data_IF_034090593548
#
_entry.id   IF_034090593548
#
_cell.length_a   1.000
_cell.length_b   1.000
_cell.length_c   1.000
_cell.angle_alpha   90.00
_cell.angle_beta   90.00
_cell.angle_gamma   90.00
#
_symmetry.space_group_name_H-M   'P 1'
#
loop_
_entity.id
_entity.type
_entity.pdbx_description
1 polymer ?
#
# COMPACT_ATOMS: atom_id res chain seq x y z
N UNK A 1 8.21 6.22 45.99
CA UNK A 1 8.39 5.47 44.49
C UNK A 1 8.20 6.16 43.48
N UNK A 2 9.09 6.01 42.30
CA UNK A 2 9.35 6.76 40.97
C UNK A 2 8.69 6.17 40.51
N UNK A 3 7.17 6.66 39.56
CA UNK A 3 6.12 5.86 39.07
C UNK A 3 7.56 6.13 37.53
N UNK A 4 7.55 4.97 37.33
CA UNK A 4 8.26 4.63 36.09
C UNK A 4 7.22 4.52 34.82
N UNK A 5 6.92 6.06 33.96
CA UNK A 5 6.28 6.30 32.90
C UNK A 5 6.71 4.70 32.00
N UNK A 6 6.18 4.09 31.45
CA UNK A 6 6.93 3.29 30.11
C UNK A 6 7.24 3.72 29.16
N UNK A 7 8.59 3.83 28.37
CA UNK A 7 9.33 4.84 27.45
C UNK A 7 8.33 4.63 26.11
N UNK A 8 8.66 6.11 25.79
CA UNK A 8 7.45 6.26 24.67
C UNK A 8 7.95 5.58 23.52
N UNK A 9 7.11 4.73 22.74
CA UNK A 9 7.46 3.51 21.85
C UNK A 9 8.10 5.09 20.72
N UNK A 10 8.96 4.49 19.31
CA UNK A 10 9.14 5.12 18.47
C UNK A 10 7.94 4.18 17.49
N UNK A 11 7.50 4.89 16.63
CA UNK A 11 6.73 4.32 15.61
C UNK A 11 7.29 4.93 14.37
N UNK A 12 7.17 4.06 13.35
CA UNK A 12 8.02 4.48 11.80
C UNK A 12 6.48 3.79 11.10
N UNK A 13 5.84 4.96 10.28
CA UNK A 13 5.04 4.13 9.26
C UNK A 13 5.78 3.82 7.64
N UNK A 14 5.69 2.58 7.51
CA UNK A 14 6.35 2.23 6.31
C UNK A 14 5.16 2.39 4.96
N UNK A 15 5.28 3.44 4.57
CA UNK A 15 4.54 3.86 3.89
C UNK A 15 4.18 3.30 2.06
N UNK A 16 3.41 1.68 1.97
CA UNK A 16 3.53 0.72 0.85
C UNK A 16 2.42 1.67 0.16
N UNK A 17 2.99 1.78 -1.22
CA UNK A 17 1.89 2.64 -2.40
C UNK A 17 0.81 1.68 -2.18
N UNK A 18 -0.83 2.32 -2.60
CA UNK A 18 -2.15 1.97 -3.00
C UNK A 18 -2.27 0.79 -2.08
N UNK A 19 -1.90 1.00 -0.61
CA UNK A 19 -2.68 0.11 0.63
C UNK A 19 -3.32 0.74 1.41
N UNK A 20 -3.88 2.07 1.14
CA UNK A 20 -4.14 3.61 2.15
C UNK A 20 -3.48 4.37 3.04
N UNK A 21 -2.46 4.15 2.90
CA UNK A 21 -1.15 4.95 3.60
C UNK A 21 -1.51 6.17 3.09
N UNK A 22 -2.11 7.15 2.36
CA UNK A 22 -1.86 8.32 2.05
C UNK A 22 -3.11 9.14 2.99
N UNK A 23 -4.04 7.87 3.34
CA UNK A 23 -5.77 8.75 4.44
C UNK A 23 -4.66 8.08 5.39
N UNK A 24 -4.13 7.02 5.59
CA UNK A 24 -3.54 6.89 7.32
C UNK A 24 -2.59 8.11 7.97
N UNK A 25 -1.73 8.85 6.88
CA UNK A 25 -0.73 9.93 6.97
C UNK A 25 -1.29 10.94 7.02
N UNK A 26 -2.75 11.27 6.22
CA UNK A 26 -3.83 12.53 6.93
C UNK A 26 -4.62 12.43 8.12
N UNK A 27 -4.83 11.09 8.89
CA UNK A 27 -5.67 11.28 9.87
C UNK A 27 -4.75 11.18 10.99
N UNK A 28 -3.24 11.02 10.51
CA UNK A 28 -2.04 10.81 11.73
C UNK A 28 -1.37 12.37 11.72
N UNK A 29 -1.10 13.12 11.02
CA UNK A 29 -0.30 14.12 10.67
C UNK A 29 -0.05 15.19 11.78
N UNK A 30 -1.23 15.34 12.19
CA UNK A 30 -1.46 16.04 13.60
C UNK A 30 -1.42 15.37 14.63
N UNK A 31 -1.45 14.36 14.89
CA UNK A 31 -0.91 13.17 16.22
C UNK A 31 0.13 12.63 15.91
N UNK A 32 0.81 12.70 15.65
CA UNK A 32 2.61 12.20 15.62
C UNK A 32 3.06 12.56 16.95
N UNK A 33 2.43 12.77 18.06
CA UNK A 33 2.97 12.80 19.10
C UNK A 33 1.76 12.28 20.36
N UNK A 34 2.08 11.61 21.38
CA UNK A 34 0.99 11.08 22.03
C UNK A 34 1.79 10.78 23.28
N UNK A 35 1.04 10.24 24.40
CA UNK A 35 1.61 9.81 25.72
C UNK A 35 2.45 8.18 25.53
N UNK A 36 1.88 7.40 24.57
CA UNK A 36 2.62 5.87 24.39
C UNK A 36 3.34 5.94 23.10
N UNK A 37 3.39 7.05 22.15
CA UNK A 37 4.37 6.93 20.91
C UNK A 37 4.48 8.32 20.65
N UNK A 38 5.41 8.38 19.56
CA UNK A 38 5.88 9.67 18.79
C UNK A 38 6.25 8.57 17.40
N UNK A 39 4.90 8.73 16.70
CA UNK A 39 5.11 8.71 15.21
C UNK A 39 5.71 9.26 14.05
N UNK A 40 6.46 8.76 12.90
CA UNK A 40 7.39 9.21 11.83
C UNK A 40 6.91 8.85 10.66
N UNK A 41 5.95 9.75 10.02
CA UNK A 41 5.77 9.47 8.60
C UNK A 41 6.27 9.59 7.85
N UNK A 42 7.03 8.69 6.59
CA UNK A 42 7.96 8.60 6.24
C UNK A 42 7.01 8.71 4.41
N UNK A 43 8.46 8.59 3.59
CA UNK A 43 7.74 8.69 1.79
C UNK A 43 7.43 7.01 1.60
N UNK A 44 7.60 6.42 0.42
CA UNK A 44 7.65 5.59 -0.02
C UNK A 44 9.48 4.64 0.23
N UNK A 45 9.82 5.51 -0.04
CA UNK A 45 11.48 5.34 -0.04
C UNK A 45 11.83 4.58 1.24
N UNK A 46 10.97 4.80 2.68
CA UNK A 46 11.59 4.57 3.73
C UNK A 46 11.06 2.71 3.91
N UNK A 47 12.12 1.60 4.45
CA UNK A 47 11.76 0.34 3.97
C UNK A 47 11.87 0.00 5.67
N UNK A 48 12.02 -1.32 5.65
CA UNK A 48 12.30 -1.86 7.00
C UNK A 48 13.40 -2.12 7.59
N UNK A 49 14.28 -1.97 6.54
CA UNK A 49 15.66 -1.63 7.04
C UNK A 49 16.06 -0.35 7.45
N UNK A 50 15.12 0.75 7.52
CA UNK A 50 15.72 1.70 7.87
C UNK A 50 14.95 1.97 9.43
N UNK A 51 14.45 1.13 9.98
CA UNK A 51 13.56 1.18 11.20
C UNK A 51 14.87 1.07 12.44
N UNK A 52 15.08 1.60 12.89
CA UNK A 52 16.62 1.45 13.82
C UNK A 52 15.77 0.10 14.90
N UNK A 53 17.36 -0.54 15.57
CA UNK A 53 16.93 -1.77 16.16
C UNK A 53 15.78 -1.69 17.14
N UNK A 54 16.18 -0.55 18.05
CA UNK A 54 15.15 -0.42 19.24
C UNK A 54 13.92 0.35 19.16
N UNK A 55 13.29 0.62 17.68
CA UNK A 55 12.14 1.31 17.15
C UNK A 55 11.62 0.49 16.36
N UNK A 56 9.93 0.61 16.53
CA UNK A 56 9.12 -0.44 15.96
C UNK A 56 8.76 0.36 14.59
N UNK A 57 7.54 0.14 13.83
CA UNK A 57 7.05 0.15 12.62
C UNK A 57 5.70 -0.38 12.41
N UNK A 58 4.84 0.08 11.67
CA UNK A 58 3.48 -0.29 11.20
C UNK A 58 3.40 -0.19 10.00
N UNK A 59 2.33 -0.67 9.12
CA UNK A 59 2.18 -0.54 7.89
C UNK A 59 0.88 -0.82 7.23
N UNK A 60 0.96 -0.70 6.04
CA UNK A 60 -0.46 -1.17 5.05
C UNK A 60 -0.60 -2.17 4.65
N UNK A 61 -1.71 -3.41 4.40
CA UNK A 61 -1.95 -4.35 3.50
C UNK A 61 -3.13 -3.86 2.67
N UNK A 62 -3.17 -4.50 1.53
CA UNK A 62 -4.06 -4.73 0.38
C UNK A 62 -4.15 -5.90 -0.26
N UNK A 63 -5.56 -6.37 -0.80
CA UNK A 63 -5.54 -8.10 -1.49
C UNK A 63 -4.71 -7.10 -3.02
N UNK A 64 -3.57 -7.99 -3.42
CA UNK A 64 -3.05 -7.67 -4.80
C UNK A 64 -3.48 -7.62 -5.94
N UNK A 65 -5.04 -7.82 -6.55
CA UNK A 65 -5.57 -7.40 -7.35
C UNK A 65 -6.38 -6.16 -6.92
N UNK A 66 -6.98 -5.63 -5.59
CA UNK A 66 -7.20 -4.19 -5.36
C UNK A 66 -6.33 -3.72 -5.46
N UNK A 67 -5.48 -3.79 -5.12
CA UNK A 67 -3.70 -2.80 -5.20
C UNK A 67 -3.49 -2.23 -6.60
N UNK A 68 -3.75 -3.67 -7.72
CA UNK A 68 -3.55 -3.44 -9.03
C UNK A 68 -4.37 -2.65 -9.74
N UNK A 69 -5.72 -2.39 -9.57
CA UNK A 69 -6.50 -2.18 -10.07
C UNK A 69 -6.56 -0.60 -9.64
N UNK A 70 -6.09 -0.31 -8.19
CA UNK A 70 -6.09 1.21 -7.58
C UNK A 70 -4.85 1.82 -8.50
N UNK A 71 -3.78 1.05 -8.28
CA UNK A 71 -2.31 1.81 -8.96
C UNK A 71 -2.68 2.18 -10.26
N UNK A 72 -3.64 1.22 -11.12
CA UNK A 72 -3.76 1.49 -12.88
C UNK A 72 -4.43 2.72 -12.73
N UNK A 73 -5.47 3.00 -12.23
CA UNK A 73 -6.56 4.28 -12.26
C UNK A 73 -5.68 5.47 -11.93
N UNK A 74 -5.34 5.47 -10.11
CA UNK A 74 -4.56 6.35 -10.14
C UNK A 74 -3.33 6.98 -10.95
N UNK A 75 -2.42 6.14 -11.85
CA UNK A 75 -1.66 6.73 -12.67
C UNK A 75 -2.55 6.67 -14.37
N UNK A 76 -2.95 6.39 -14.09
CA UNK A 76 -4.17 6.55 -15.61
C UNK A 76 -4.53 8.36 -15.75
N UNK A 77 -4.96 8.50 -14.42
CA UNK A 77 -5.41 10.12 -13.87
C UNK A 77 -4.01 11.15 -13.78
N UNK A 78 -2.81 10.44 -13.74
CA UNK A 78 -1.68 11.03 -12.91
C UNK A 78 -1.36 11.53 -11.51
N UNK A 79 -2.03 11.21 -10.87
CA UNK A 79 -3.05 11.59 -9.24
C UNK A 79 -3.54 12.16 -9.11
N UNK A 80 -4.34 12.94 -10.02
CA UNK A 80 -5.49 13.58 -9.68
C UNK A 80 -6.63 13.21 -9.21
N UNK A 81 -7.29 13.76 -8.68
CA UNK A 81 -7.29 15.81 -8.31
C UNK A 81 -6.06 15.91 -7.16
N UNK A 82 -5.31 14.90 -6.58
CA UNK A 82 -5.11 15.38 -5.64
C UNK A 82 -3.76 15.86 -5.87
N UNK A 83 -3.01 15.10 -6.48
CA UNK A 83 -1.54 15.82 -7.34
C UNK A 83 -1.45 15.59 -8.92
N UNK A 84 -0.28 16.13 -9.58
CA UNK A 84 -0.26 16.26 -10.55
C UNK A 84 0.88 16.11 -10.83
N UNK A 85 1.26 14.23 -11.00
CA UNK A 85 2.10 13.45 -11.16
C UNK A 85 2.85 13.33 -12.28
N UNK A 86 3.07 13.80 -13.08
CA UNK A 86 3.11 13.27 -14.92
C UNK A 86 3.53 11.98 -15.40
N UNK A 87 3.12 11.45 -16.31
CA UNK A 87 3.64 10.41 -16.61
C UNK A 87 5.20 10.41 -17.27
N UNK A 88 6.06 9.37 -16.99
CA UNK A 88 6.89 8.87 -17.80
C UNK A 88 6.87 8.74 -18.92
N UNK A 89 7.85 8.88 -20.04
CA UNK A 89 7.50 8.54 -21.11
C UNK A 89 7.52 6.91 -21.19
N UNK A 90 7.61 5.96 -20.77
CA UNK A 90 7.24 4.57 -20.40
C UNK A 90 5.98 4.37 -19.90
N UNK A 91 5.58 5.40 -18.68
CA UNK A 91 4.12 5.05 -18.55
C UNK A 91 3.37 5.59 -19.29
N UNK A 92 3.46 6.80 -19.93
CA UNK A 92 2.64 7.08 -21.26
C UNK A 92 2.47 6.37 -22.42
N UNK A 93 3.48 5.43 -22.96
CA UNK A 93 3.36 4.20 -23.87
C UNK A 93 2.77 3.17 -23.43
N UNK A 94 2.49 2.78 -22.15
CA UNK A 94 1.98 1.66 -20.97
C UNK A 94 0.38 2.30 -21.31
N UNK A 95 0.29 3.15 -21.40
CA UNK A 95 -1.24 3.83 -21.08
C UNK A 95 -1.55 4.17 -22.71
N UNK A 96 -1.20 4.50 -23.40
CA UNK A 96 -1.15 4.44 -25.05
C UNK A 96 -1.87 2.87 -25.66
N UNK A 97 -1.10 2.06 -25.13
CA UNK A 97 -1.69 0.81 -25.45
C UNK A 97 -2.40 -0.36 -24.26
N UNK A 98 -3.37 0.37 -23.21
CA UNK A 98 -4.15 0.35 -22.21
C UNK A 98 -4.68 1.01 -21.90
N UNK A 99 -6.09 1.03 -21.91
CA UNK A 99 -7.05 1.98 -21.43
C UNK A 99 -7.96 1.29 -20.01
N UNK A 100 -7.96 0.14 -19.97
CA UNK A 100 -8.22 -0.66 -19.04
C UNK A 100 -7.63 -1.70 -18.18
N UNK A 101 -7.58 -1.82 -16.65
CA UNK A 101 -7.25 -3.02 -16.05
C UNK A 101 -7.35 -4.31 -16.62
N UNK A 102 -8.53 -4.50 -17.10
CA UNK A 102 -9.29 -5.59 -18.22
C UNK A 102 -8.27 -5.85 -18.94
N UNK A 103 -7.90 -4.84 -20.56
CA UNK A 103 -6.96 -4.66 -20.74
C UNK A 103 -5.38 -5.46 -20.81
N UNK A 104 -5.26 -4.81 -19.64
CA UNK A 104 -4.11 -5.10 -19.33
C UNK A 104 -3.77 -6.72 -18.84
N UNK A 105 -4.32 -6.66 -18.25
CA UNK A 105 -4.37 -8.20 -17.32
C UNK A 105 -4.79 -9.53 -18.14
N UNK A 106 -5.79 -9.50 -19.03
CA UNK A 106 -6.08 -10.29 -20.12
C UNK A 106 -4.56 -10.67 -21.14
N UNK A 107 -3.91 -9.88 -21.29
CA UNK A 107 -3.26 -9.84 -22.46
C UNK A 107 -1.54 -10.46 -21.66
N UNK A 108 -1.64 -10.55 -20.03
CA UNK A 108 -0.77 -10.45 -19.70
C UNK A 108 0.06 -12.14 -20.18
N UNK A 109 -1.04 -13.13 -20.34
CA UNK A 109 -0.70 -14.54 -20.71
C UNK A 109 -1.37 -15.27 -21.95
N UNK A 110 -1.50 -13.53 -22.97
CA UNK A 110 -1.92 -13.97 -24.51
C UNK A 110 -0.96 -14.72 -25.26
N UNK A 111 -1.79 -16.30 -25.99
CA UNK A 111 -0.74 -16.93 -27.15
C UNK A 111 -0.26 -15.76 -28.08
N UNK A 112 -0.91 -14.71 -28.05
CA UNK A 112 -0.72 -13.63 -29.19
C UNK A 112 0.99 -13.16 -28.37
N UNK A 113 2.12 -13.36 -28.96
CA UNK A 113 3.28 -12.87 -27.83
C UNK A 113 3.38 -11.05 -28.28
N UNK A 114 2.89 -10.36 -29.15
CA UNK A 114 3.09 -9.19 -29.23
C UNK A 114 2.10 -8.72 -28.06
N UNK A 115 0.88 -9.13 -27.56
CA UNK A 115 -0.17 -8.66 -26.72
C UNK A 115 0.77 -9.49 -25.50
N UNK A 116 1.30 -10.18 -25.32
CA UNK A 116 1.71 -10.68 -23.79
C UNK A 116 2.91 -9.58 -23.76
N UNK A 117 3.80 -9.20 -24.75
CA UNK A 117 5.23 -8.53 -23.88
C UNK A 117 4.80 -6.98 -24.24
N UNK A 118 3.66 -6.61 -24.97
CA UNK A 118 3.10 -5.05 -24.11
C UNK A 118 2.66 -4.99 -22.98
N UNK A 119 2.34 -6.25 -22.91
CA UNK A 119 1.33 -5.99 -20.99
C UNK A 119 2.49 -6.38 -20.11
N UNK A 120 3.72 -7.30 -20.40
CA UNK A 120 4.34 -7.20 -19.54
C UNK A 120 5.70 -5.96 -18.87
N UNK A 121 5.92 -5.71 -20.30
CA UNK A 121 6.43 -4.36 -20.39
C UNK A 121 5.09 -3.03 -19.73
N UNK A 122 3.88 -2.98 -19.73
CA UNK A 122 3.46 -1.95 -18.98
C UNK A 122 3.11 -2.20 -17.54
N UNK A 123 3.28 -3.60 -17.29
CA UNK A 123 3.54 -4.17 -15.83
C UNK A 123 4.30 -3.43 -15.01
N UNK A 124 5.74 -3.52 -15.62
CA UNK A 124 7.17 -3.35 -15.34
C UNK A 124 7.09 -1.54 -15.17
N UNK A 125 6.68 -1.12 -16.26
CA UNK A 125 6.51 0.78 -16.46
C UNK A 125 5.63 1.22 -15.58
N UNK A 126 4.36 0.79 -15.24
CA UNK A 126 3.55 1.89 -14.11
C UNK A 126 4.02 1.83 -13.19
N UNK A 127 3.58 2.98 -12.35
CA UNK A 127 4.24 3.10 -11.05
C UNK A 127 3.52 2.58 -10.07
N UNK A 128 3.92 2.02 -9.12
CA UNK A 128 2.91 1.56 -8.09
C UNK A 128 2.50 0.27 -9.11
N UNK A 129 2.10 -0.04 -10.06
CA UNK A 129 2.04 -1.35 -10.01
C UNK A 129 3.27 -2.55 -10.21
N UNK A 130 4.27 -2.08 -10.90
CA UNK A 130 5.64 -2.48 -10.49
C UNK A 130 6.22 -2.75 -9.28
N UNK A 131 5.60 -2.51 -8.46
CA UNK A 131 6.42 -1.93 -7.04
C UNK A 131 5.63 -3.73 -6.26
N UNK A 132 6.42 -4.49 -5.50
CA UNK A 132 6.33 -5.35 -4.42
C UNK A 132 6.29 -5.62 -3.45
N UNK A 133 5.51 -5.90 -2.44
CA UNK A 133 5.59 -5.77 -1.26
C UNK A 133 7.09 -5.82 -0.63
N UNK A 134 7.81 -6.85 -1.26
CA UNK A 134 9.32 -6.74 -1.01
C UNK A 134 10.16 -6.46 -0.84
N UNK A 135 9.95 -4.98 -1.94
CA UNK A 135 10.39 -3.54 -2.35
C UNK A 135 11.04 -2.92 -0.85
N UNK A 136 10.08 -3.14 0.37
CA UNK A 136 10.08 -2.89 1.29
C UNK A 136 10.92 -3.54 2.49
N UNK A 137 10.38 -4.70 2.18
CA UNK A 137 10.96 -6.08 3.40
C UNK A 137 12.06 -7.12 3.28
N UNK A 138 12.60 -6.52 2.00
CA UNK A 138 13.71 -7.52 1.27
C UNK A 138 13.25 -8.62 0.91
N UNK A 139 13.02 -9.76 1.93
CA UNK A 139 12.62 -11.25 1.91
C UNK A 139 12.13 -11.93 3.33
N UNK A 140 11.83 -12.72 3.00
CA UNK A 140 10.56 -12.90 4.21
C UNK A 140 11.75 -13.60 5.37
N UNK A 141 13.19 -14.26 5.83
CA UNK A 141 14.02 -14.00 6.08
C UNK A 141 14.36 -12.72 7.11
N UNK A 142 14.39 -11.81 6.08
CA UNK A 142 14.50 -10.64 7.39
C UNK A 142 13.24 -9.73 7.37
N UNK A 143 12.41 -10.22 6.89
CA UNK A 143 10.93 -10.00 7.42
C UNK A 143 10.68 -10.23 8.66
N UNK A 144 11.07 -11.66 8.80
CA UNK A 144 10.36 -12.24 10.36
C UNK A 144 11.95 -12.30 11.06
N UNK A 145 12.92 -12.10 11.15
CA UNK A 145 13.61 -11.44 11.77
C UNK A 145 13.45 -10.37 12.36
N UNK A 146 12.75 -9.54 11.99
CA UNK A 146 12.17 -8.23 12.54
C UNK A 146 11.04 -8.36 13.09
N UNK A 147 10.25 -9.61 13.07
CA UNK A 147 9.08 -9.39 13.06
C UNK A 147 8.73 -8.71 14.81
N UNK A 148 9.52 -8.71 15.98
CA UNK A 148 9.37 -8.17 17.05
C UNK A 148 9.04 -6.23 16.71
N UNK A 149 9.78 -5.96 15.52
CA UNK A 149 9.97 -3.84 15.22
C UNK A 149 8.58 -4.19 15.05
N UNK A 150 7.47 -4.69 14.18
CA UNK A 150 6.53 -4.78 13.50
C UNK A 150 5.42 -4.95 14.66
N UNK A 151 4.58 -3.98 15.29
CA UNK A 151 3.87 -3.36 16.10
C UNK A 151 2.11 -3.14 15.56
N UNK A 152 2.49 -3.48 14.16
CA UNK A 152 0.44 -3.27 13.72
C UNK A 152 0.13 -2.92 12.36
N UNK A 153 -0.36 -3.69 11.92
CA UNK A 153 -0.38 -3.92 10.32
C UNK A 153 -2.12 -3.60 10.08
N UNK A 154 -2.35 -2.76 9.47
CA UNK A 154 -3.61 -2.50 9.01
C UNK A 154 -4.22 -3.08 7.69
N UNK A 155 -5.12 -3.70 7.77
CA UNK A 155 -5.97 -3.82 6.39
C UNK A 155 -6.75 -3.32 5.83
N UNK A 156 -6.65 -2.72 4.60
CA UNK A 156 -7.56 -2.07 3.77
C UNK A 156 -8.75 -2.28 4.13
N UNK A 157 -9.20 -3.42 4.21
CA UNK A 157 -10.81 -4.12 4.42
C UNK A 157 -11.29 -3.67 5.40
N UNK A 158 -10.65 -3.49 6.66
CA UNK A 158 -10.89 -3.18 8.12
C UNK A 158 -10.30 -2.22 8.28
N UNK A 159 -9.82 -0.95 7.32
CA UNK A 159 -9.08 0.12 8.20
C UNK A 159 -9.64 1.12 9.05
N UNK A 160 -11.29 1.21 9.00
CA UNK A 160 -11.70 1.47 10.06
C UNK A 160 -11.73 1.14 11.52
N UNK A 161 -11.89 0.10 11.60
CA UNK A 161 -11.74 -0.65 12.39
C UNK A 161 -10.28 -0.95 13.19
N UNK A 162 -9.77 -1.35 12.28
CA UNK A 162 -7.69 -1.39 13.15
C UNK A 162 -7.32 0.31 13.19
N UNK A 163 -8.18 1.69 12.50
CA UNK A 163 -7.07 2.47 13.27
C UNK A 163 -7.84 3.10 14.58
N UNK A 164 -8.92 2.58 14.92
CA UNK A 164 -9.50 2.33 16.08
C UNK A 164 -8.81 1.91 17.31
N UNK A 165 -8.13 0.52 16.97
CA UNK A 165 -7.89 -0.33 17.61
C UNK A 165 -6.34 0.31 17.73
N UNK A 166 -5.70 0.91 16.91
CA UNK A 166 -4.69 1.45 16.83
C UNK A 166 -4.55 2.66 18.29
N UNK A 167 -5.46 3.93 17.47
CA UNK A 167 -5.62 4.97 18.98
C UNK A 167 -5.80 4.65 20.12
N UNK A 168 -6.04 3.41 20.17
CA UNK A 168 -6.34 2.73 21.62
C UNK A 168 -5.25 2.29 21.99
N UNK A 169 -4.27 1.47 21.33
CA UNK A 169 -2.46 0.67 22.20
C UNK A 169 -1.56 2.01 22.30
N UNK A 170 -2.18 3.08 21.25
CA UNK A 170 -0.98 4.29 21.33
C UNK A 170 -1.16 5.06 22.00
N UNK A 171 -2.80 5.34 22.30
CA UNK A 171 -2.75 6.90 23.32
C UNK A 171 -3.03 7.79 22.31
N UNK A 172 -3.57 7.49 21.28
CA UNK A 172 -3.89 8.70 19.89
C UNK A 172 -4.94 9.06 20.04
N UNK A 173 -5.26 10.25 20.11
CA UNK A 173 -6.48 11.69 19.86
C UNK A 173 -7.52 10.79 19.70
N UNK A 174 -8.52 11.20 20.24
CA UNK A 174 -10.36 10.47 19.45
C UNK A 174 -10.63 11.33 18.00
N UNK A 175 -10.02 12.36 18.27
CA UNK A 175 -10.06 13.28 17.28
C UNK A 175 -9.32 13.34 15.76
N UNK A 176 -8.42 12.17 15.67
CA UNK A 176 -7.64 11.76 14.63
C UNK A 176 -8.66 10.84 13.81
N UNK A 177 -9.31 11.26 12.76
CA UNK A 177 -10.05 10.49 11.64
C UNK A 177 -9.36 10.35 10.72
N UNK A 178 -9.93 9.09 9.81
CA UNK A 178 -9.57 8.73 8.62
C UNK A 178 -10.52 9.41 7.33
N UNK A 179 -10.28 10.19 6.90
CA UNK A 179 -10.84 11.00 5.58
C UNK A 179 -12.03 10.06 4.96
N UNK A 180 -12.85 10.68 4.73
CA UNK A 180 -14.23 10.35 3.95
C UNK A 180 -13.93 9.76 2.83
N UNK A 181 -14.00 8.24 2.46
CA UNK A 181 -14.03 7.78 1.02
C UNK A 181 -13.76 8.96 -0.29
N UNK A 182 -15.19 9.66 -0.06
CA UNK A 182 -15.58 10.42 -1.08
C UNK A 182 -14.55 11.86 -1.29
N UNK A 183 -13.34 12.05 0.15
CA UNK A 183 -13.03 13.29 0.16
C UNK A 183 -11.90 13.11 -0.93
N UNK A 184 -11.13 14.14 -1.32
CA UNK A 184 -10.05 14.35 -1.85
C UNK A 184 -8.65 13.75 -0.97
N UNK A 185 -8.77 13.79 0.43
CA UNK A 185 -7.90 13.32 0.96
C UNK A 185 -7.70 11.86 1.26
N UNK A 186 -9.37 11.18 1.00
CA UNK A 186 -8.81 9.76 1.03
C UNK A 186 -7.70 9.54 -0.35
N UNK A 187 -8.21 9.79 -1.45
CA UNK A 187 -7.27 9.50 -2.86
C UNK A 187 -7.99 8.61 -3.24
N UNK A 188 -9.44 7.78 -3.33
CA UNK A 188 -10.00 6.66 -3.46
C UNK A 188 -10.32 7.05 -5.04
N UNK A 189 -10.43 5.83 -5.80
CA UNK A 189 -10.97 5.95 -7.17
C UNK A 189 -12.51 6.27 -7.12
N UNK A 190 -12.71 7.38 -7.94
CA UNK A 190 -14.49 7.85 -8.04
C UNK A 190 -14.82 6.39 -8.41
N UNK A 191 -16.34 6.66 -8.49
CA UNK A 191 -17.46 5.39 -8.34
C UNK A 191 -17.79 5.22 -9.61
N UNK A 192 -16.86 6.06 -10.57
CA UNK A 192 -17.47 6.12 -12.20
C UNK A 192 -15.86 4.73 -12.91
N UNK A 193 -15.35 4.60 -12.47
CA UNK A 193 -14.24 3.80 -12.95
C UNK A 193 -14.65 2.24 -12.81
N UNK A 194 -14.83 1.15 -13.42
CA UNK A 194 -14.91 0.26 -13.69
C UNK A 194 -13.86 -0.81 -13.11
N UNK A 195 -13.75 -1.00 -11.63
CA UNK A 195 -12.74 -1.65 -10.59
C UNK A 195 -13.44 -3.01 -10.77
N UNK A 196 -14.56 -3.79 -11.26
CA UNK A 196 -14.71 -5.13 -11.46
C UNK A 196 -13.55 -5.75 -12.51
N UNK A 197 -13.12 -6.54 -12.46
CA UNK A 197 -11.73 -7.59 -13.02
C UNK A 197 -12.52 -8.89 -13.42
N UNK A 198 -12.44 -9.14 -15.25
CA UNK A 198 -13.34 -10.35 -15.36
C UNK A 198 -12.01 -11.62 -14.80
N UNK A 199 -12.93 -12.65 -15.22
CA UNK A 199 -12.36 -14.12 -14.43
C UNK A 199 -11.16 -14.24 -15.28
N UNK A 200 -10.95 -13.98 -16.69
CA UNK A 200 -9.11 -14.11 -17.34
C UNK A 200 -7.96 -13.28 -16.40
N UNK A 201 -8.71 -11.71 -16.06
CA UNK A 201 -7.92 -11.02 -15.86
C UNK A 201 -7.41 -11.53 -14.32
N UNK A 202 -8.39 -11.84 -13.45
CA UNK A 202 -8.59 -12.26 -11.69
C UNK A 202 -7.06 -13.27 -11.69
N UNK A 203 -7.20 -14.27 -12.55
CA UNK A 203 -6.64 -15.51 -12.85
C UNK A 203 -5.10 -14.84 -13.39
N UNK A 204 -5.08 -14.33 -14.41
CA UNK A 204 -3.42 -13.82 -14.75
C UNK A 204 -2.98 -12.76 -13.64
N UNK A 205 -3.51 -11.83 -12.75
CA UNK A 205 -3.32 -11.32 -12.09
C UNK A 205 -2.66 -12.23 -11.10
N UNK A 206 -3.81 -13.02 -10.35
CA UNK A 206 -3.02 -14.21 -9.51
C UNK A 206 -2.03 -14.80 -9.77
N UNK A 207 -1.51 -15.44 -11.07
CA UNK A 207 -0.21 -15.59 -10.98
C UNK A 207 0.67 -14.75 -11.66
N UNK A 208 0.69 -13.63 -11.81
CA UNK A 208 1.65 -12.35 -11.76
C UNK A 208 1.95 -12.02 -9.74
N UNK A 209 1.09 -11.90 -9.41
CA UNK A 209 1.08 -11.75 -8.10
C UNK A 209 1.49 -12.96 -7.14
N UNK A 210 1.99 -13.87 -7.74
CA UNK A 210 1.62 -15.12 -6.62
C UNK A 210 2.91 -14.91 -5.65
N UNK A 211 4.21 -13.93 -5.69
CA UNK A 211 4.85 -13.62 -4.66
C UNK A 211 4.00 -12.81 -3.67
N UNK A 212 3.58 -12.05 -3.93
CA UNK A 212 2.46 -10.64 -3.14
C UNK A 212 1.72 -12.25 -1.98
N UNK A 213 1.05 -12.57 -3.02
CA UNK A 213 0.06 -13.60 -2.30
C UNK A 213 0.62 -14.42 -0.91
N UNK A 214 2.39 -15.09 -1.07
CA UNK A 214 2.70 -15.28 -0.14
C UNK A 214 2.99 -14.17 0.68
N UNK A 215 3.75 -13.16 0.34
CA UNK A 215 3.74 -12.22 1.53
C UNK A 215 2.52 -11.89 2.63
N UNK A 216 1.17 -11.82 1.59
CA UNK A 216 -0.06 -11.72 2.54
C UNK A 216 -0.45 -12.97 3.11
N UNK A 217 -0.12 -13.83 2.65
CA UNK A 217 0.13 -14.99 3.82
C UNK A 217 0.77 -15.26 5.22
N UNK A 218 1.95 -14.94 4.82
CA UNK A 218 3.04 -14.59 5.78
C UNK A 218 2.68 -13.57 6.60
N UNK A 219 2.08 -12.58 5.84
CA UNK A 219 2.07 -11.14 7.18
C UNK A 219 0.28 -12.30 7.77
N UNK A 220 -0.38 -12.82 7.90
CA UNK A 220 -1.37 -13.30 8.47
C UNK A 220 -1.47 -14.43 9.38
N UNK A 221 -0.28 -15.38 9.17
CA UNK A 221 0.28 -16.14 9.80
C UNK A 221 1.07 -15.66 10.73
N UNK A 222 1.91 -14.61 10.77
CA UNK A 222 2.98 -14.14 11.92
C UNK A 222 2.32 -13.25 12.78
N UNK A 223 1.31 -12.66 12.21
CA UNK A 223 0.58 -11.54 13.28
C UNK A 223 -1.26 -12.06 13.78
#
# INVERSE_FOLDING_TARGET
MKILFPRKKHLHFIHIGKTAGTALKNALSDYTDSRHAQIYLHGHDFKLTDVPDNQYCFFSIRDPLDRFVSAFYSRQRQGKPRYNSKWSAAEELAFSLFETPNQLANDLYSDNWKKRVNAEYAMLSIRHINNSYWDWFIDERYFLSRKKSIVFIFDQTSLNSDFEEFKKLFSISKKALLPNRNSVNAHSNNVSFNTKLNKVAELNLKRWYAKEYVFIELVKKTF
#
